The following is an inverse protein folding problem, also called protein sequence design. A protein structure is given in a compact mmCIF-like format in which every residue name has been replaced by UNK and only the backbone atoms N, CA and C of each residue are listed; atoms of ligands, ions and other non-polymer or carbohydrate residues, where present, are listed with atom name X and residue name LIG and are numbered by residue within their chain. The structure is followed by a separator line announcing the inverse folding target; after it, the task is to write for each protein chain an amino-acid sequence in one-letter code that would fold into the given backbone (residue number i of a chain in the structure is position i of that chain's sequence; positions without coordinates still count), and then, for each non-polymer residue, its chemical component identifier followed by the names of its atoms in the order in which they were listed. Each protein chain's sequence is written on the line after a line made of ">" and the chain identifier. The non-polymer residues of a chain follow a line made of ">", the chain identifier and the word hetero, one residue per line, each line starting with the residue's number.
data_IF_270165953579
#
_entry.id   IF_270165953579
#
_cell.length_a   1.000
_cell.length_b   1.000
_cell.length_c   1.000
_cell.angle_alpha   90.00
_cell.angle_beta   90.00
_cell.angle_gamma   90.00
#
_symmetry.space_group_name_H-M   'P 1'
#
loop_
_entity.id
_entity.type
_entity.pdbx_description
1 polymer ?
#
# COMPACT_ATOMS: atom_id res chain seq x y z
N UNK A 1 -25.37 -18.63 -2.05
CA UNK A 1 -24.02 -17.32 -2.90
C UNK A 1 -22.61 -17.77 -2.42
N UNK A 2 -21.98 -17.57 -3.25
CA UNK A 2 -20.27 -17.70 -2.92
C UNK A 2 -20.12 -16.40 -1.48
N UNK A 3 -19.25 -17.02 -0.47
CA UNK A 3 -18.66 -15.89 0.51
C UNK A 3 -17.77 -15.55 -0.30
N UNK A 4 -17.10 -14.59 -0.92
CA UNK A 4 -15.91 -13.85 -1.98
C UNK A 4 -14.87 -13.68 -0.71
N UNK A 5 -15.53 -13.17 0.27
CA UNK A 5 -14.89 -12.66 1.63
C UNK A 5 -14.08 -13.90 1.92
N UNK A 6 -14.46 -14.97 2.20
CA UNK A 6 -14.09 -16.03 2.70
C UNK A 6 -13.13 -16.60 1.55
N UNK A 7 -13.24 -16.40 0.82
CA UNK A 7 -12.68 -16.90 -0.43
C UNK A 7 -11.15 -16.13 -0.99
N UNK A 8 -11.36 -14.98 -0.50
CA UNK A 8 -10.11 -13.83 -0.80
C UNK A 8 -9.51 -13.21 -0.09
N UNK A 9 -9.96 -13.07 1.41
CA UNK A 9 -9.53 -12.18 2.50
C UNK A 9 -8.14 -12.61 3.05
N UNK A 10 -7.10 -12.05 3.87
CA UNK A 10 -6.24 -12.41 4.05
C UNK A 10 -6.19 -13.19 5.21
N UNK A 11 -6.06 -14.32 5.25
CA UNK A 11 -6.25 -15.49 6.38
C UNK A 11 -4.82 -15.84 6.50
N UNK A 12 -4.30 -15.68 7.48
CA UNK A 12 -2.92 -15.66 8.19
C UNK A 12 -2.23 -17.24 7.82
N UNK A 13 -3.24 -18.14 8.29
CA UNK A 13 -3.02 -19.68 8.52
C UNK A 13 -3.27 -20.10 7.34
N UNK A 14 -4.40 -19.72 6.22
CA UNK A 14 -4.13 -20.21 4.75
C UNK A 14 -3.13 -19.63 4.02
N UNK A 15 -2.10 -18.33 4.24
CA UNK A 15 -1.16 -18.07 3.07
C UNK A 15 0.20 -18.80 4.00
N UNK A 16 -0.26 -18.74 5.48
CA UNK A 16 1.35 -19.67 5.86
C UNK A 16 0.95 -21.24 5.22
N UNK A 17 -0.59 -21.91 5.06
CA UNK A 17 -0.83 -23.12 4.21
C UNK A 17 -0.38 -23.00 2.68
N UNK A 18 -0.31 -21.96 2.35
CA UNK A 18 0.12 -22.27 0.32
C UNK A 18 -0.43 -21.01 -0.13
N UNK A 19 -1.74 -20.20 0.57
CA UNK A 19 -2.63 -19.92 -0.33
C UNK A 19 -2.17 -18.08 -0.34
N UNK A 20 -1.35 -18.02 -0.61
CA UNK A 20 -0.21 -16.95 -0.93
C UNK A 20 -0.35 -15.85 -2.15
N UNK A 21 -1.66 -15.92 -2.62
CA UNK A 21 -2.27 -15.18 -3.76
C UNK A 21 -3.69 -14.55 -2.67
N UNK A 22 -3.91 -14.50 -1.76
CA UNK A 22 -4.56 -13.72 -0.48
C UNK A 22 -4.42 -12.56 -0.18
N UNK A 23 -2.56 -12.69 -0.51
CA UNK A 23 -1.77 -11.36 0.24
C UNK A 23 -2.42 -10.38 -0.86
N UNK A 24 -2.46 -10.49 -1.93
CA UNK A 24 -3.03 -9.52 -3.39
C UNK A 24 -4.55 -9.70 -3.00
N UNK A 25 -5.32 -10.87 -3.43
CA UNK A 25 -6.69 -11.00 -3.49
C UNK A 25 -7.50 -9.71 -2.27
N UNK A 26 -7.19 -9.91 -1.25
CA UNK A 26 -7.52 -9.16 -0.35
C UNK A 26 -7.63 -7.76 -0.33
N UNK A 27 -6.53 -7.24 -1.22
CA UNK A 27 -6.85 -5.73 -1.30
C UNK A 27 -7.87 -5.07 -2.14
N UNK A 28 -8.60 -6.26 -3.01
CA UNK A 28 -10.05 -6.20 -3.48
C UNK A 28 -11.13 -6.22 -2.69
N UNK A 29 -10.99 -6.69 -1.53
CA UNK A 29 -12.38 -6.91 -0.44
C UNK A 29 -12.15 -5.39 0.28
N UNK A 30 -13.89 -5.54 0.69
CA UNK A 30 -13.65 -4.37 1.44
C UNK A 30 -15.20 -5.04 2.53
N UNK A 31 -14.71 -4.20 3.83
CA UNK A 31 -15.72 -4.81 4.93
C UNK A 31 -17.34 -3.84 4.80
N UNK A 32 -17.04 -2.97 4.11
CA UNK A 32 -18.10 -1.98 4.09
C UNK A 32 -18.02 -0.79 2.78
N UNK A 33 -19.13 -0.33 2.80
CA UNK A 33 -19.00 0.85 1.93
C UNK A 33 -17.48 2.16 2.47
N UNK A 34 -18.23 2.51 3.66
CA UNK A 34 -17.24 3.75 3.96
C UNK A 34 -15.89 3.05 3.98
N UNK A 35 -15.18 2.20 4.45
CA UNK A 35 -13.73 1.33 4.28
C UNK A 35 -13.29 1.36 2.58
N UNK A 36 -14.73 1.24 1.61
CA UNK A 36 -14.08 1.59 -0.14
C UNK A 36 -14.20 2.58 -0.01
N UNK A 37 -15.07 3.60 0.17
CA UNK A 37 -15.31 5.04 -0.08
C UNK A 37 -13.52 5.60 0.33
N UNK A 38 -13.08 5.42 1.31
CA UNK A 38 -11.44 5.87 2.36
C UNK A 38 -10.66 5.65 1.62
N UNK A 39 -10.59 4.58 0.97
CA UNK A 39 -9.92 3.66 0.24
C UNK A 39 -9.35 3.97 -0.81
N UNK A 40 -10.67 4.85 -1.84
CA UNK A 40 -10.70 5.20 -3.18
C UNK A 40 -10.40 6.96 -2.85
N UNK A 41 -11.11 7.41 -2.12
CA UNK A 41 -10.02 8.83 -1.86
C UNK A 41 -8.68 8.84 -1.62
N UNK A 42 -8.62 8.06 -0.48
CA UNK A 42 -6.69 8.13 -0.33
C UNK A 42 -6.06 7.77 -1.12
N UNK A 43 -6.52 6.22 -1.61
CA UNK A 43 -6.12 5.49 -2.51
C UNK A 43 -5.86 6.56 -4.22
N UNK A 44 -7.16 6.83 -4.65
CA UNK A 44 -6.50 7.96 -5.38
C UNK A 44 -5.65 8.89 -5.66
N UNK A 45 -5.74 9.41 -4.56
CA UNK A 45 -4.77 10.59 -3.87
C UNK A 45 -3.20 10.40 -4.34
N UNK A 46 -3.16 9.39 -3.19
CA UNK A 46 -1.95 9.28 -3.50
C UNK A 46 -1.06 8.37 -4.54
N UNK A 47 -2.33 7.43 -5.32
CA UNK A 47 -1.70 6.74 -6.55
C UNK A 47 -1.29 7.48 -7.20
N UNK A 48 -2.42 8.96 -7.73
CA UNK A 48 -2.31 9.76 -8.77
C UNK A 48 -0.91 10.57 -8.64
N UNK A 49 -0.50 10.62 -7.15
CA UNK A 49 0.95 11.42 -6.89
C UNK A 49 2.17 10.09 -7.37
N UNK A 50 1.69 8.84 -7.20
CA UNK A 50 2.74 8.19 -7.64
C UNK A 50 2.98 7.93 -8.87
N UNK A 51 1.54 7.92 -9.99
CA UNK A 51 1.48 8.12 -11.57
C UNK A 51 2.04 9.07 -12.07
N UNK A 52 2.04 10.51 -11.83
CA UNK A 52 2.64 11.14 -11.55
C UNK A 52 4.49 11.19 -11.61
N UNK A 53 5.15 10.80 -10.60
CA UNK A 53 6.39 10.71 -10.42
C UNK A 53 6.61 9.61 -11.20
N UNK A 54 6.43 8.44 -10.86
CA UNK A 54 6.99 7.46 -11.43
C UNK A 54 6.45 6.72 -13.16
N UNK A 55 5.46 7.23 -13.54
CA UNK A 55 4.45 6.93 -14.87
C UNK A 55 3.45 6.34 -13.91
N UNK A 56 2.14 6.32 -15.04
CA UNK A 56 1.31 5.68 -14.50
C UNK A 56 1.23 3.83 -14.57
N UNK A 57 1.84 2.98 -15.00
CA UNK A 57 2.68 1.65 -14.97
C UNK A 57 2.86 1.25 -14.71
N UNK A 58 4.27 1.81 -14.11
CA UNK A 58 5.34 1.66 -13.00
C UNK A 58 4.49 2.08 -11.62
N UNK A 59 4.24 3.02 -11.33
CA UNK A 59 3.64 3.29 -10.55
C UNK A 59 2.88 2.55 -9.84
N UNK A 60 1.38 1.98 -10.55
CA UNK A 60 0.50 1.04 -10.58
C UNK A 60 0.97 -0.21 -9.56
N UNK A 61 1.60 -0.76 -10.70
CA UNK A 61 2.28 -1.69 -10.25
C UNK A 61 3.08 -2.07 -8.88
N UNK A 62 4.12 -0.76 -8.89
CA UNK A 62 4.34 -0.20 -7.74
C UNK A 62 3.19 -0.54 -6.19
N UNK A 63 2.14 0.19 -6.27
CA UNK A 63 1.18 0.31 -5.09
C UNK A 63 0.76 -1.23 -4.98
N UNK A 64 0.30 -2.21 -6.03
CA UNK A 64 0.04 -3.61 -5.38
C UNK A 64 0.95 -4.64 -5.59
N UNK A 65 2.20 -4.12 -6.05
CA UNK A 65 3.21 -5.10 -5.45
C UNK A 65 3.43 -4.89 -3.98
N UNK A 66 3.44 -3.55 -3.75
CA UNK A 66 4.01 -2.84 -2.38
C UNK A 66 2.94 -3.32 -1.15
N UNK A 67 1.43 -3.42 -1.74
CA UNK A 67 0.31 -3.80 -0.65
C UNK A 67 -0.06 -4.91 -0.42
N UNK A 68 0.72 -5.73 -1.67
CA UNK A 68 1.01 -7.39 -1.31
C UNK A 68 2.32 -7.63 -0.78
N UNK A 69 2.91 -7.25 -0.66
CA UNK A 69 4.47 -7.63 0.15
C UNK A 69 3.85 -7.16 1.77
N UNK A 70 3.14 -5.87 1.65
CA UNK A 70 3.05 -5.68 2.93
C UNK A 70 2.28 -6.35 3.58
N UNK A 71 1.13 -7.20 2.85
CA UNK A 71 0.29 -8.19 3.42
C UNK A 71 0.67 -9.47 4.23
N UNK A 72 2.14 -9.73 3.16
CA UNK A 72 2.87 -10.99 3.44
C UNK A 72 3.94 -10.52 4.55
N UNK A 73 4.69 -9.45 4.46
CA UNK A 73 5.13 -9.09 5.85
C UNK A 73 4.65 -9.12 7.14
N UNK A 74 2.67 -8.58 6.96
CA UNK A 74 2.03 -8.44 8.37
C UNK A 74 2.22 -10.08 8.94
N UNK A 75 1.76 -11.28 8.07
CA UNK A 75 1.91 -12.34 8.36
C UNK A 75 3.16 -13.21 9.24
N UNK A 76 3.65 -12.29 7.99
CA UNK A 76 5.62 -13.08 8.76
C UNK A 76 5.60 -12.65 10.43
N UNK A 77 5.53 -11.12 10.42
CA UNK A 77 5.73 -10.74 11.88
C UNK A 77 4.92 -10.89 12.89
N UNK A 78 3.44 -11.14 12.55
CA UNK A 78 2.26 -11.32 13.22
C UNK A 78 1.86 -12.76 13.76
N UNK A 79 1.96 -13.22 14.52
CA UNK A 79 2.15 -15.32 14.64
C UNK A 79 0.64 -15.10 15.39
N UNK A 80 0.01 -14.61 15.24
CA UNK A 80 -1.30 -14.79 15.98
C UNK A 80 -2.10 -14.82 14.59
N UNK A 81 -3.44 -16.09 14.57
CA UNK A 81 -4.27 -15.84 13.78
C UNK A 81 -4.82 -14.95 13.33
N UNK A 82 -5.24 -14.05 12.06
CA UNK A 82 -5.92 -13.39 11.85
C UNK A 82 -6.59 -12.74 10.03
N UNK A 83 -7.59 -12.06 10.35
CA UNK A 83 -7.92 -12.18 9.29
C UNK A 83 -8.05 -10.37 8.58
N UNK A 84 -7.69 -10.08 7.61
CA UNK A 84 -7.83 -8.55 6.98
C UNK A 84 -8.30 -8.64 5.49
N UNK A 85 -9.23 -7.10 4.98
CA UNK A 85 -9.63 -7.07 4.10
C UNK A 85 -9.39 -5.39 3.96
N UNK A 86 -8.83 -4.79 2.60
CA UNK A 86 -9.17 -3.56 2.26
C UNK A 86 -7.41 -3.47 1.24
N UNK A 87 -8.03 -2.60 0.43
CA UNK A 87 -6.95 -1.96 -0.20
C UNK A 87 -6.05 -0.53 0.82
N UNK A 88 -6.07 -0.87 1.88
CA UNK A 88 -5.63 0.04 2.83
C UNK A 88 -4.11 -0.13 2.94
N UNK A 89 -3.68 -1.00 3.23
CA UNK A 89 -2.42 -1.82 2.59
C UNK A 89 -1.44 -1.42 1.54
N UNK A 90 -2.16 -1.24 0.94
CA UNK A 90 -1.45 -0.79 -0.73
C UNK A 90 -1.69 1.11 -0.61
N UNK A 91 -2.64 1.34 -0.06
CA UNK A 91 -2.80 3.24 -0.22
C UNK A 91 -1.48 3.36 0.95
N UNK A 92 -1.17 2.67 2.05
CA UNK A 92 0.38 2.90 2.72
C UNK A 92 1.16 2.74 1.51
N UNK A 93 1.25 1.75 1.26
CA UNK A 93 2.29 1.02 0.15
C UNK A 93 2.19 2.96 -0.90
N UNK A 94 1.25 3.41 -1.74
CA UNK A 94 1.88 4.00 -2.33
C UNK A 94 1.97 5.48 -1.38
N UNK A 95 1.88 5.85 -0.49
CA UNK A 95 2.50 6.90 0.87
C UNK A 95 4.51 6.31 0.81
N UNK A 96 4.35 5.47 1.32
CA UNK A 96 5.76 4.56 1.52
C UNK A 96 6.52 5.22 0.48
N UNK A 97 5.68 4.71 -0.74
CA UNK A 97 6.60 4.91 -1.85
C UNK A 97 6.80 6.71 -2.41
N UNK A 98 6.08 7.04 -2.06
CA UNK A 98 6.04 8.92 -2.38
C UNK A 98 7.34 9.01 -1.50
N UNK A 99 6.97 8.74 -0.14
CA UNK A 99 7.88 9.42 1.10
C UNK A 99 9.37 8.81 0.49
N UNK A 100 9.55 7.73 -0.09
CA UNK A 100 10.81 7.25 -0.47
C UNK A 100 11.49 8.10 -1.58
N UNK A 101 10.71 8.32 -2.51
CA UNK A 101 10.88 9.04 -4.23
C UNK A 101 11.49 10.23 -3.14
N UNK A 102 10.37 11.75 -2.75
CA UNK A 102 10.66 12.73 -1.87
C UNK A 102 11.88 12.52 -0.92
N UNK A 103 12.17 11.49 -0.17
CA UNK A 103 13.30 11.82 0.46
C UNK A 103 14.56 11.75 -0.48
N UNK A 104 14.66 11.05 -1.24
CA UNK A 104 15.58 11.07 -2.39
C UNK A 104 16.02 12.29 -2.92
N UNK A 105 14.77 12.58 -3.95
CA UNK A 105 14.92 13.93 -4.02
C UNK A 105 15.28 15.32 -3.94
N UNK A 106 14.85 14.95 -2.14
CA UNK A 106 15.04 16.30 -1.70
C UNK A 106 17.02 15.93 -1.24
N UNK A 107 17.33 14.51 -0.98
CA UNK A 107 18.73 14.62 -0.31
C UNK A 107 19.89 15.87 -1.49
N UNK A 108 19.49 15.14 -3.12
CA UNK A 108 20.08 15.99 -4.17
C UNK A 108 19.61 17.23 -3.97
N UNK A 109 18.56 17.76 -4.59
CA UNK A 109 17.98 19.13 -4.44
C UNK A 109 17.61 20.01 -3.05
N UNK A 110 18.55 19.77 -2.07
CA UNK A 110 18.82 20.55 -1.11
C UNK A 110 17.77 21.07 -0.79
N UNK A 111 16.34 20.51 -0.45
CA UNK A 111 14.96 20.46 -0.54
C UNK A 111 14.92 21.02 1.02
N UNK A 112 13.81 21.70 1.40
CA UNK A 112 13.68 21.83 3.20
C UNK A 112 13.37 20.67 3.61
N UNK A 113 13.69 20.35 5.10
CA UNK A 113 13.33 19.49 5.73
C UNK A 113 11.79 18.92 5.70
N UNK A 114 11.16 20.17 5.96
CA UNK A 114 10.09 19.92 5.92
C UNK A 114 8.66 19.00 5.13
N UNK A 115 9.53 19.32 4.25
CA UNK A 115 9.17 18.51 2.57
C UNK A 115 9.64 17.18 2.78
N UNK A 116 10.83 16.88 3.34
CA UNK A 116 11.18 15.32 2.84
C UNK A 116 10.19 14.14 4.18
N UNK A 117 9.56 15.01 5.41
CA UNK A 117 8.81 14.40 6.69
C UNK A 117 7.32 14.79 6.49
N UNK A 118 6.99 15.94 5.46
CA UNK A 118 5.75 15.23 4.92
C UNK A 118 4.75 14.23 4.51
N UNK A 119 5.50 12.94 4.06
CA UNK A 119 4.79 12.25 3.65
C UNK A 119 4.67 10.86 4.66
N UNK A 120 5.66 10.72 5.42
CA UNK A 120 6.04 10.24 6.74
C UNK A 120 4.45 11.28 8.20
N UNK A 121 4.64 12.57 7.96
CA UNK A 121 3.62 12.86 8.92
C UNK A 121 1.94 12.65 8.14
N UNK A 122 2.28 12.55 7.23
CA UNK A 122 1.21 12.28 6.20
C UNK A 122 0.33 10.46 7.08
N UNK A 123 1.49 9.93 7.17
CA UNK A 123 1.30 8.50 7.21
C UNK A 123 1.07 8.29 8.81
N UNK A 124 1.34 8.91 9.23
CA UNK A 124 1.40 9.03 10.82
C UNK A 124 0.15 9.57 11.17
N UNK A 125 -0.56 10.56 10.35
CA UNK A 125 -1.85 11.36 10.57
C UNK A 125 -3.48 10.29 10.17
N UNK A 126 -2.68 9.42 9.17
CA UNK A 126 -3.44 9.06 8.89
C UNK A 126 -3.62 7.50 9.50
N UNK A 127 -2.68 7.05 9.85
CA UNK A 127 -2.94 5.66 10.56
C UNK A 127 -3.41 6.05 11.78
N UNK A 128 -3.11 7.30 12.46
CA UNK A 128 -3.90 7.88 13.90
C UNK A 128 -5.71 8.30 13.61
N UNK A 129 -5.97 8.67 12.38
CA UNK A 129 -7.23 8.76 11.74
C UNK A 129 -8.11 7.30 11.83
N UNK A 130 -7.26 6.56 10.72
CA UNK A 130 -8.08 5.14 10.72
C UNK A 130 -8.08 4.51 11.93
N UNK A 131 -6.83 4.66 12.65
CA UNK A 131 -6.31 3.78 14.42
C UNK A 131 -7.79 4.35 14.99
N UNK A 132 -8.38 5.50 15.28
CA UNK A 132 -9.23 5.85 15.95
C UNK A 132 -10.88 5.79 15.97
N UNK A 133 -10.75 4.64 14.53
CA UNK A 133 -11.81 4.08 14.46
C UNK A 133 -13.47 4.98 14.73
N UNK A 134 -14.67 4.10 13.86
CA UNK A 134 -15.88 4.65 14.41
C UNK A 134 -16.60 4.68 15.66
N UNK A 135 -15.65 4.21 16.55
CA UNK A 135 -16.01 3.44 17.93
C UNK A 135 -16.96 2.21 18.11
N UNK A 136 -17.32 1.83 17.05
CA UNK A 136 -17.96 -0.10 17.08
C UNK A 136 -17.25 -0.43 17.74
N UNK A 137 -17.18 -1.61 18.07
CA UNK A 137 -16.88 -2.78 18.95
C UNK A 137 -16.14 -3.55 17.94
N UNK A 138 -16.28 -3.71 16.86
CA UNK A 138 -15.43 -4.28 15.71
C UNK A 138 -14.80 -3.92 14.61
N UNK A 139 -14.31 -2.73 15.18
CA UNK A 139 -13.64 -1.70 13.92
C UNK A 139 -12.08 -2.65 13.51
N UNK A 140 -11.78 -3.97 13.60
CA UNK A 140 -10.84 -4.32 13.57
C UNK A 140 -9.82 -3.74 12.44
N UNK A 141 -9.44 -2.47 12.44
CA UNK A 141 -8.06 -1.71 11.59
C UNK A 141 -6.90 -2.22 11.58
N UNK A 142 -6.49 -3.14 11.02
CA UNK A 142 -4.84 -3.91 11.27
C UNK A 142 -4.40 -2.93 10.79
N UNK A 143 -3.51 -1.75 12.05
CA UNK A 143 -2.48 -0.99 11.77
C UNK A 143 -1.01 -1.62 11.52
N UNK A 144 -1.17 -2.96 11.64
CA UNK A 144 0.48 -3.65 11.02
C UNK A 144 0.21 -3.72 9.84
N UNK A 145 -0.61 -4.08 9.32
CA UNK A 145 -0.92 -4.04 7.71
C UNK A 145 -0.75 -2.87 7.54
N UNK A 146 -1.21 -1.66 7.71
CA UNK A 146 -0.67 -0.31 7.49
C UNK A 146 0.55 0.00 7.51
N UNK A 147 1.27 -0.46 8.84
CA UNK A 147 2.88 -0.30 9.01
C UNK A 147 3.79 -0.83 7.78
N UNK A 148 3.00 -2.04 7.84
CA UNK A 148 3.58 -3.33 6.65
C UNK A 148 3.50 -2.54 5.34
N UNK A 149 2.66 -2.37 4.91
CA UNK A 149 2.58 -1.65 4.02
C UNK A 149 3.27 -0.74 3.52
N UNK A 150 3.39 0.87 4.25
CA UNK A 150 4.16 1.67 4.18
C UNK A 150 5.50 1.25 4.59
N UNK A 151 6.22 0.26 4.76
CA UNK A 151 7.12 -0.49 4.90
C UNK A 151 8.04 -0.80 3.29
N UNK A 152 7.18 -1.80 2.80
CA UNK A 152 7.26 -2.26 1.85
C UNK A 152 7.10 -1.09 0.32
N UNK A 153 6.20 -0.50 0.50
CA UNK A 153 6.47 0.69 -0.73
C UNK A 153 7.54 1.66 -0.24
N UNK A 154 7.66 1.94 0.42
CA UNK A 154 9.03 2.75 0.96
C UNK A 154 10.38 1.86 0.34
N UNK A 155 10.32 0.46 0.32
CA UNK A 155 11.67 -0.26 -0.07
C UNK A 155 11.74 0.12 -1.55
N UNK A 156 10.56 -0.08 -1.74
CA UNK A 156 10.28 -0.29 -3.82
C UNK A 156 10.39 1.18 -4.17
N UNK A 157 9.81 2.09 -3.47
CA UNK A 157 10.45 3.51 -3.37
C UNK A 157 12.02 3.69 -3.80
N UNK A 158 12.39 3.02 -2.53
CA UNK A 158 13.76 3.58 -2.55
C UNK A 158 14.56 2.90 -3.45
N UNK A 159 14.59 1.53 -3.78
CA UNK A 159 15.01 0.55 -5.41
C UNK A 159 14.63 1.13 -6.47
N UNK A 160 13.71 1.13 -6.54
CA UNK A 160 13.56 2.10 -7.87
C UNK A 160 14.14 3.68 -8.03
N UNK A 161 14.20 4.33 -7.40
CA UNK A 161 14.48 5.42 -7.37
C UNK A 161 16.29 5.69 -7.27
N UNK A 162 16.72 4.34 -6.76
CA UNK A 162 17.88 3.96 -6.05
C UNK A 162 18.66 3.16 -8.20
N UNK A 163 17.76 2.68 -8.56
CA UNK A 163 18.40 1.90 -10.13
C UNK A 163 18.10 2.86 -11.36
N UNK A 164 17.79 4.09 -10.92
CA UNK A 164 16.81 4.88 -12.07
C UNK A 164 15.79 4.16 -13.16
N UNK A 165 15.10 3.52 -12.05
CA UNK A 165 14.33 2.72 -12.88
C UNK A 165 12.91 3.50 -13.35
N UNK A 166 12.90 4.92 -13.54
CA UNK A 166 11.98 5.99 -13.48
C UNK A 166 11.63 6.12 -14.97
N UNK A 167 13.49 6.01 -15.90
CA UNK A 167 12.88 6.16 -17.72
C UNK A 167 12.62 5.33 -18.09
N UNK A 168 11.24 4.57 -18.32
CA UNK A 168 10.53 3.49 -18.35
C UNK A 168 9.77 4.64 -19.68
N UNK A 169 10.14 3.57 -20.37
CA UNK A 169 9.52 4.22 -22.00
C UNK A 169 7.83 4.25 -21.85
N UNK A 170 7.01 5.05 -22.56
CA UNK A 170 6.04 5.14 -22.57
C UNK A 170 5.01 3.50 -23.32
N UNK A 171 5.41 2.73 -23.83
CA UNK A 171 5.36 1.49 -24.10
C UNK A 171 5.58 0.34 -23.20
N UNK A 172 6.87 0.72 -22.14
CA UNK A 172 6.55 -0.19 -20.77
C UNK A 172 5.93 0.21 -20.05
N UNK A 173 5.50 1.47 -20.10
CA UNK A 173 4.51 2.06 -18.56
C UNK A 173 3.57 1.13 -18.96
N UNK A 174 2.34 1.38 -20.83
CA UNK A 174 1.80 0.14 -20.81
C UNK A 174 1.55 -0.96 -20.18
N UNK A 175 2.45 -1.18 -20.53
CA UNK A 175 2.97 -3.01 -20.67
C UNK A 175 2.69 -3.25 -18.98
N UNK A 176 3.24 -2.59 -17.92
CA UNK A 176 2.70 -2.55 -16.24
C UNK A 176 2.15 -1.90 -16.07
N UNK A 177 0.95 -1.29 -16.92
CA UNK A 177 -0.21 -0.57 -15.87
C UNK A 177 -1.18 -1.91 -16.46
N UNK A 178 -1.15 -3.03 -17.49
CA UNK A 178 -1.81 -3.86 -17.89
C UNK A 178 -1.59 -5.11 -16.77
N UNK A 179 -0.46 -5.13 -16.45
CA UNK A 179 -0.44 -6.24 -15.26
C UNK A 179 -0.82 -5.79 -13.64
N UNK A 180 0.11 -5.00 -13.95
CA UNK A 180 -1.34 -4.00 -12.09
C UNK A 180 -2.62 -4.34 -12.24
#
# INVERSE_FOLDING_TARGET
>A
GYDWTALGQSDSTRILAGEWWRTMTSLTLHADFSHLAGNIVFGGFFGFYVGLYLGSGLGWLSIVAGGTLGNALNILIRPEPHLAVGASTAVFAALGILAAYIWRRGFWEATQWRTRIAPVTAGICLLAFTGMGSGAENDNVDIFAHVTGFIAGFGLGWLISRFNLLEVSRGKQRLLGFIA
#
